data_IF_880336235653
#
_entry.id   IF_880336235653
#
_cell.length_a   1.000
_cell.length_b   1.000
_cell.length_c   1.000
_cell.angle_alpha   90.00
_cell.angle_beta   90.00
_cell.angle_gamma   90.00
#
_symmetry.space_group_name_H-M   'P 1'
#
loop_
_entity.id
_entity.type
_entity.pdbx_description
1 polymer ?
#
# COMPACT_ATOMS: atom_id res chain seq x y z
N UNK A 1 -38.18 -23.00 -17.90
CA UNK A 1 -37.55 -23.02 -16.87
C UNK A 1 -36.86 -22.04 -16.19
N UNK A 2 -37.09 -21.27 -14.92
CA UNK A 2 -36.31 -20.05 -14.44
C UNK A 2 -35.56 -20.75 -13.36
N UNK A 3 -34.39 -20.24 -13.82
CA UNK A 3 -33.41 -20.45 -12.56
C UNK A 3 -33.11 -19.46 -11.83
N UNK A 4 -33.67 -18.88 -10.80
CA UNK A 4 -33.74 -18.17 -9.89
C UNK A 4 -32.13 -17.75 -9.15
N UNK A 5 -31.11 -16.61 -9.71
CA UNK A 5 -30.19 -17.03 -8.84
C UNK A 5 -30.26 -16.65 -7.49
N UNK A 6 -29.79 -17.39 -6.67
CA UNK A 6 -29.64 -17.15 -5.44
C UNK A 6 -28.73 -16.06 -4.67
N UNK A 7 -28.95 -15.03 -4.40
CA UNK A 7 -27.91 -13.65 -3.81
C UNK A 7 -27.15 -14.36 -3.23
N UNK A 8 -25.76 -14.30 -3.18
CA UNK A 8 -24.54 -14.87 -2.67
C UNK A 8 -24.83 -13.37 -1.37
N UNK A 9 -25.20 -14.19 -0.19
CA UNK A 9 -25.25 -13.08 1.09
C UNK A 9 -23.53 -12.78 1.37
N UNK A 10 -23.20 -11.55 1.06
CA UNK A 10 -21.79 -11.13 2.19
C UNK A 10 -22.20 -11.63 3.44
N UNK A 11 -21.15 -12.25 3.75
CA UNK A 11 -20.82 -13.02 5.48
C UNK A 11 -20.08 -11.91 5.84
N UNK A 12 -20.31 -11.59 6.77
CA UNK A 12 -19.09 -10.62 7.76
C UNK A 12 -18.03 -11.23 7.42
N UNK A 13 -17.12 -10.70 6.43
CA UNK A 13 -16.07 -10.78 6.50
C UNK A 13 -14.74 -10.31 7.47
N UNK A 14 -14.62 -10.59 8.20
CA UNK A 14 -13.23 -9.85 8.74
C UNK A 14 -12.64 -9.21 7.48
N UNK A 15 -12.03 -8.08 7.66
CA UNK A 15 -11.34 -7.28 7.36
C UNK A 15 -9.76 -8.17 7.42
N UNK A 16 -8.93 -8.38 7.00
CA UNK A 16 -7.64 -9.05 7.86
C UNK A 16 -6.50 -7.72 6.88
N UNK A 17 -6.63 -7.01 7.80
CA UNK A 17 -5.13 -6.01 7.70
C UNK A 17 -4.07 -6.22 6.78
N UNK A 18 -3.65 -5.78 6.33
CA UNK A 18 -1.92 -5.70 5.42
C UNK A 18 -0.97 -6.64 6.49
N UNK A 19 -1.23 -6.35 7.90
CA UNK A 19 -0.70 -6.51 9.17
C UNK A 19 -0.76 -7.85 10.15
N UNK A 20 -2.11 -8.77 9.79
CA UNK A 20 -2.38 -9.20 10.69
C UNK A 20 -2.46 -10.95 10.36
N UNK A 21 -1.19 -11.30 10.58
CA UNK A 21 -1.19 -13.21 10.51
C UNK A 21 0.47 -13.41 10.31
N UNK A 22 1.36 -13.38 11.70
CA UNK A 22 2.23 -14.43 12.01
C UNK A 22 2.37 -14.02 13.37
N UNK A 23 1.90 -15.79 13.72
CA UNK A 23 2.26 -15.99 15.28
C UNK A 23 4.00 -16.56 15.25
N UNK A 24 4.47 -15.93 16.53
CA UNK A 24 5.63 -16.13 16.64
C UNK A 24 6.41 -17.82 16.92
N UNK A 25 7.04 -18.05 15.86
CA UNK A 25 7.36 -19.41 16.07
C UNK A 25 9.01 -18.42 16.86
N UNK A 26 9.21 -19.55 17.78
CA UNK A 26 10.71 -18.78 18.58
C UNK A 26 11.98 -19.67 18.31
N UNK A 27 12.74 -19.05 18.11
CA UNK A 27 13.99 -19.98 17.68
C UNK A 27 15.48 -18.69 18.72
N UNK A 28 15.59 -19.45 19.76
CA UNK A 28 17.09 -19.25 20.20
C UNK A 28 18.37 -19.01 19.29
N UNK A 29 18.62 -18.39 19.28
CA UNK A 29 20.19 -18.03 18.84
C UNK A 29 20.79 -16.94 19.10
N UNK A 30 22.26 -16.39 19.36
CA UNK A 30 23.00 -15.77 20.05
C UNK A 30 22.85 -14.69 19.72
N UNK A 31 22.76 -13.53 20.34
CA UNK A 31 22.50 -11.76 20.18
C UNK A 31 23.94 -11.37 19.47
N UNK A 32 23.81 -10.29 18.40
CA UNK A 32 24.96 -9.20 18.53
C UNK A 32 25.02 -8.43 19.79
N UNK A 33 26.51 -8.20 19.72
CA UNK A 33 26.78 -7.17 20.69
C UNK A 33 25.91 -5.65 20.01
N UNK A 34 24.81 -5.27 20.81
CA UNK A 34 24.64 -4.06 20.85
C UNK A 34 25.33 -2.56 21.14
N UNK A 35 26.18 -2.05 20.70
CA UNK A 35 26.62 -0.64 21.58
C UNK A 35 25.35 -0.02 21.51
N UNK A 36 25.56 -0.03 22.53
CA UNK A 36 24.20 1.02 23.46
C UNK A 36 24.63 2.60 23.67
N UNK A 37 24.61 3.17 22.65
CA UNK A 37 24.71 4.62 22.45
C UNK A 37 23.03 5.46 22.61
N UNK A 38 22.14 5.20 24.06
CA UNK A 38 21.41 5.92 23.78
C UNK A 38 21.00 7.63 23.70
N UNK A 39 21.09 7.95 22.60
CA UNK A 39 20.86 9.50 22.54
C UNK A 39 19.58 9.52 23.61
N UNK A 40 19.30 10.61 24.08
CA UNK A 40 18.73 11.26 25.22
C UNK A 40 17.29 11.07 23.59
N UNK A 41 16.17 11.56 24.45
CA UNK A 41 14.69 11.82 23.45
C UNK A 41 14.91 13.54 23.03
N UNK A 42 15.70 13.78 22.16
CA UNK A 42 15.67 14.62 21.15
C UNK A 42 13.92 15.21 21.24
N UNK A 43 13.95 16.40 21.74
CA UNK A 43 12.91 17.53 21.73
C UNK A 43 12.08 17.59 20.16
N UNK A 44 11.94 16.07 19.71
CA UNK A 44 11.86 16.13 18.25
C UNK A 44 10.56 17.60 18.06
N UNK A 45 10.77 18.22 16.94
CA UNK A 45 9.90 19.34 16.73
C UNK A 45 8.56 18.73 16.94
N UNK A 46 7.84 18.96 17.33
CA UNK A 46 6.51 18.20 17.34
C UNK A 46 5.01 19.58 16.47
N UNK A 47 4.61 19.36 15.91
CA UNK A 47 3.49 20.04 14.61
C UNK A 47 2.27 19.49 15.51
N UNK A 48 0.92 20.39 15.07
CA UNK A 48 -0.26 19.61 15.27
C UNK A 48 -0.87 20.10 14.10
N UNK A 49 -1.77 20.01 13.93
CA UNK A 49 -2.59 20.34 12.79
C UNK A 49 -4.24 19.50 13.04
N UNK A 50 -5.19 20.36 12.76
CA UNK A 50 -6.98 19.33 12.99
C UNK A 50 -7.36 20.04 11.60
N UNK A 51 -8.10 19.19 10.94
CA UNK A 51 -8.41 19.21 9.97
C UNK A 51 -10.03 18.87 9.70
N UNK A 52 -10.95 18.77 8.75
CA UNK A 52 -12.04 18.41 9.18
C UNK A 52 -12.24 17.67 7.49
N UNK A 53 -12.75 16.30 7.38
CA UNK A 53 -12.61 15.42 6.29
C UNK A 53 -14.65 14.82 6.56
N UNK A 54 -15.50 15.24 5.71
CA UNK A 54 -16.78 14.85 5.60
C UNK A 54 -16.93 13.86 3.99
N UNK A 55 -16.82 12.61 3.75
CA UNK A 55 -17.29 11.79 4.92
C UNK A 55 -16.24 11.65 5.92
N UNK A 56 -15.96 11.16 7.22
CA UNK A 56 -14.66 10.96 8.33
C UNK A 56 -14.26 9.68 7.17
N UNK A 57 -12.62 9.47 6.90
CA UNK A 57 -11.88 8.34 6.32
C UNK A 57 -11.75 7.44 7.54
N UNK A 58 -12.16 5.85 7.13
CA UNK A 58 -11.53 4.98 7.85
C UNK A 58 -10.35 4.84 7.59
N UNK A 59 -9.01 5.08 8.59
CA UNK A 59 -8.07 4.92 8.40
C UNK A 59 -7.45 3.51 8.45
N UNK A 60 -7.66 2.43 8.69
CA UNK A 60 -7.37 1.10 8.26
C UNK A 60 -7.75 0.63 7.02
N UNK A 61 -9.66 1.04 6.37
CA UNK A 61 -9.25 0.62 5.42
C UNK A 61 -8.58 1.80 3.77
N UNK A 62 -8.28 2.78 4.37
CA UNK A 62 -7.38 3.94 3.64
C UNK A 62 -6.21 3.45 3.18
N UNK A 63 -5.64 3.63 4.51
CA UNK A 63 -4.09 3.02 4.76
C UNK A 63 -3.41 1.69 4.40
N UNK A 64 -4.53 0.81 4.78
CA UNK A 64 -4.06 -0.91 5.30
C UNK A 64 -3.59 -1.49 3.33
N UNK A 65 -4.14 -0.57 2.68
CA UNK A 65 -3.84 -0.78 1.44
C UNK A 65 -2.69 -0.63 0.66
N UNK A 66 -1.72 0.72 1.26
CA UNK A 66 -0.95 0.96 0.74
C UNK A 66 0.39 0.12 0.86
N UNK A 67 1.44 0.15 -0.29
CA UNK A 67 2.58 -0.45 -0.26
C UNK A 67 2.99 0.42 0.45
N UNK A 68 3.41 1.32 0.22
CA UNK A 68 4.33 2.39 1.14
C UNK A 68 4.13 3.15 2.49
N UNK A 69 5.49 2.85 3.00
CA UNK A 69 5.32 3.81 4.67
C UNK A 69 5.05 2.42 5.71
N UNK A 70 5.36 2.79 6.91
CA UNK A 70 5.27 1.97 8.03
C UNK A 70 4.25 2.55 8.65
N UNK A 71 3.85 1.54 9.27
CA UNK A 71 2.99 1.39 10.38
C UNK A 71 3.52 0.66 11.57
N UNK A 72 2.82 1.26 12.80
CA UNK A 72 3.22 0.68 14.22
C UNK A 72 2.72 -0.74 14.04
N UNK A 73 4.28 -1.69 14.40
CA UNK A 73 4.57 -3.13 14.66
C UNK A 73 3.20 -3.74 15.60
N UNK A 74 3.13 -2.87 16.46
CA UNK A 74 2.24 -3.54 17.87
C UNK A 74 0.98 -2.88 17.96
N UNK A 75 0.66 -2.01 16.93
CA UNK A 75 -0.28 -0.75 16.85
C UNK A 75 -0.73 -0.72 15.53
N UNK A 76 -1.67 -1.82 14.96
CA UNK A 76 -2.31 -2.05 13.94
C UNK A 76 -2.71 -0.88 13.70
N UNK A 77 -3.03 -0.38 12.49
CA UNK A 77 -4.23 0.91 12.08
C UNK A 77 -5.56 0.37 12.80
N UNK A 78 -6.06 1.42 13.20
CA UNK A 78 -7.51 1.32 13.55
C UNK A 78 -8.32 2.00 12.41
N UNK A 79 -9.72 1.99 12.98
CA UNK A 79 -10.39 2.99 11.97
C UNK A 79 -10.26 4.26 12.53
N UNK A 80 -10.05 4.91 13.47
CA UNK A 80 -10.04 6.14 14.29
C UNK A 80 -8.80 6.36 14.30
N UNK A 81 -7.66 5.48 15.04
CA UNK A 81 -6.33 6.12 15.39
C UNK A 81 -5.73 4.93 14.40
N UNK A 82 -4.50 5.95 14.14
CA UNK A 82 -3.04 5.21 13.29
C UNK A 82 -1.56 5.88 13.62
N UNK A 83 -1.00 4.95 13.34
CA UNK A 83 0.71 6.10 13.36
C UNK A 83 0.99 5.65 11.71
N UNK A 84 1.80 6.45 11.40
CA UNK A 84 2.74 6.26 9.85
C UNK A 84 3.90 7.00 9.82
N UNK A 85 4.97 6.35 9.53
CA UNK A 85 5.77 7.01 9.48
C UNK A 85 6.54 6.96 7.85
N UNK A 86 6.58 8.03 7.55
CA UNK A 86 7.14 8.24 5.67
C UNK A 86 8.26 9.33 5.44
N UNK A 87 9.32 8.85 4.69
CA UNK A 87 9.84 10.01 4.36
C UNK A 87 9.59 10.96 3.16
N UNK A 88 9.36 12.04 3.52
CA UNK A 88 8.81 13.47 2.59
C UNK A 88 10.24 14.01 1.92
N UNK A 89 9.52 14.75 1.06
CA UNK A 89 10.53 16.02 0.67
C UNK A 89 11.39 17.13 1.24
N UNK A 90 10.83 16.76 2.62
CA UNK A 90 11.54 17.27 3.93
C UNK A 90 12.15 16.91 5.09
N UNK A 91 12.13 15.96 4.79
CA UNK A 91 12.96 14.71 5.56
C UNK A 91 12.07 13.58 5.87
N UNK A 92 12.35 13.11 7.44
CA UNK A 92 11.51 11.98 8.06
C UNK A 92 10.36 12.81 8.38
N UNK A 93 9.18 11.93 8.46
CA UNK A 93 7.84 12.10 9.30
C UNK A 93 7.38 11.16 10.04
N UNK A 94 6.79 11.27 11.56
CA UNK A 94 6.06 10.64 11.70
C UNK A 94 4.92 11.09 12.42
N UNK A 95 3.57 10.48 11.62
CA UNK A 95 2.48 10.74 11.83
C UNK A 95 1.27 10.36 12.52
N UNK A 96 0.87 10.64 13.95
CA UNK A 96 -0.48 9.86 14.60
C UNK A 96 -1.44 10.69 14.19
N UNK A 97 -3.16 10.19 14.31
CA UNK A 97 -3.74 10.40 12.93
C UNK A 97 -4.97 9.87 14.42
N UNK A 98 -5.83 10.62 14.62
CA UNK A 98 -7.03 10.92 15.84
C UNK A 98 -8.16 11.40 14.96
N UNK A 99 -8.95 10.19 14.59
CA UNK A 99 -10.14 10.76 13.52
C UNK A 99 -11.68 10.57 14.70
N UNK A 100 -11.94 11.72 14.77
CA UNK A 100 -13.38 12.07 16.00
C UNK A 100 -14.51 12.63 14.87
N UNK A 101 -15.54 11.69 14.39
CA UNK A 101 -16.66 12.47 13.31
C UNK A 101 -15.60 12.58 12.09
N UNK A 102 -16.02 13.86 11.60
CA UNK A 102 -15.37 14.21 10.64
C UNK A 102 -14.22 15.42 10.89
N UNK A 103 -13.76 15.77 12.33
CA UNK A 103 -12.66 16.10 12.48
C UNK A 103 -11.46 14.94 12.34
N UNK A 104 -10.84 15.44 12.31
CA UNK A 104 -9.14 14.90 12.14
C UNK A 104 -8.38 15.98 13.27
N UNK A 105 -7.73 15.49 14.26
CA UNK A 105 -6.32 15.59 15.15
C UNK A 105 -5.43 15.18 14.54
N UNK A 106 -4.15 15.73 14.21
CA UNK A 106 -2.69 14.93 13.77
C UNK A 106 -1.90 15.84 14.49
N UNK A 107 -0.88 14.57 15.05
CA UNK A 107 0.26 15.50 15.66
C UNK A 107 1.25 14.71 14.54
N UNK A 108 2.08 15.32 14.45
CA UNK A 108 3.61 15.13 13.44
C UNK A 108 4.95 15.33 14.29
N UNK A 109 6.10 14.67 13.66
CA UNK A 109 7.29 14.38 14.67
C UNK A 109 8.29 14.36 13.06
N UNK A 110 9.41 15.43 13.89
CA UNK A 110 10.75 15.18 12.47
C UNK A 110 10.60 16.19 11.92
N UNK A 111 11.79 16.62 11.20
CA UNK A 111 11.64 17.39 10.12
C UNK A 111 10.83 17.67 9.13
N UNK A 112 10.57 16.48 8.42
CA UNK A 112 9.22 16.45 7.49
C UNK A 112 7.90 16.84 7.74
N UNK A 113 7.97 16.85 9.22
CA UNK A 113 6.33 16.76 9.98
C UNK A 113 5.43 18.22 9.51
N UNK A 114 6.00 19.09 8.88
CA UNK A 114 5.27 20.50 8.46
C UNK A 114 5.04 20.14 7.35
N UNK A 115 5.62 19.42 6.33
CA UNK A 115 5.28 19.01 5.16
C UNK A 115 3.81 18.05 5.06
N UNK A 116 4.70 16.89 6.06
CA UNK A 116 3.34 16.22 6.39
C UNK A 116 2.25 16.37 6.21
N UNK A 117 1.72 17.18 7.15
CA UNK A 117 0.83 17.92 7.74
C UNK A 117 -0.02 18.85 6.99
N UNK A 118 0.67 19.69 5.89
CA UNK A 118 0.78 20.13 5.14
C UNK A 118 -0.44 19.74 3.89
N UNK A 119 0.04 18.11 3.70
CA UNK A 119 -0.20 17.43 2.41
C UNK A 119 -1.32 16.39 3.03
N UNK A 120 -1.97 16.49 4.58
CA UNK A 120 -2.68 15.51 5.07
C UNK A 120 -4.17 15.82 4.77
N UNK A 121 -4.67 16.67 4.02
CA UNK A 121 -5.98 16.36 3.59
C UNK A 121 -5.75 15.43 2.11
N UNK A 122 -4.83 15.21 1.30
CA UNK A 122 -4.55 14.48 0.04
C UNK A 122 -4.07 13.37 0.78
N UNK A 123 -3.44 12.96 1.49
CA UNK A 123 -2.85 11.81 2.01
C UNK A 123 -4.12 10.92 2.91
N UNK A 124 -5.23 11.70 3.18
CA UNK A 124 -6.75 11.05 3.84
C UNK A 124 -7.46 11.24 2.37
N UNK A 125 -7.22 11.20 0.84
CA UNK A 125 -8.34 11.34 0.43
C UNK A 125 -9.23 11.98 -0.32
N UNK A 126 -8.50 13.47 0.56
CA UNK A 126 -9.22 14.63 0.19
C UNK A 126 -9.57 15.16 -1.02
N UNK A 127 -8.75 14.87 -1.79
CA UNK A 127 -9.57 14.73 -3.67
C UNK A 127 -10.70 13.90 -4.40
N UNK A 128 -10.84 12.61 -3.44
CA UNK A 128 -11.08 11.43 -3.49
C UNK A 128 -12.92 11.47 -3.22
N UNK A 129 -13.26 11.22 -4.07
CA UNK A 129 -15.31 11.55 -3.97
C UNK A 129 -15.93 9.88 -3.72
N UNK A 130 -15.78 9.22 -2.16
CA UNK A 130 -16.55 8.00 -2.21
C UNK A 130 -18.26 8.27 -2.86
N UNK A 131 -18.50 9.41 -2.57
CA UNK A 131 -20.70 9.33 -2.79
C UNK A 131 -20.58 9.63 -4.30
N UNK A 132 -19.54 10.00 -5.21
CA UNK A 132 -19.87 10.17 -6.58
C UNK A 132 -19.80 8.34 -7.37
N UNK A 133 -19.12 6.99 -6.83
CA UNK A 133 -19.56 5.96 -6.84
C UNK A 133 -20.63 5.74 -7.47
N UNK A 134 -20.31 4.82 -8.65
CA UNK A 134 -21.95 4.28 -9.79
C UNK A 134 -22.06 3.14 -8.30
N UNK A 135 -23.81 3.61 -8.32
CA UNK A 135 -24.90 2.43 -7.87
C UNK A 135 -25.39 1.01 -8.72
N UNK A 136 -26.03 2.14 -9.52
CA UNK A 136 -27.08 1.47 -10.80
C UNK A 136 -26.12 -0.14 -10.88
N UNK A 137 -24.91 -0.60 -10.88
CA UNK A 137 -24.77 -1.32 -12.50
C UNK A 137 -24.74 -2.94 -11.07
N UNK A 138 -24.36 -3.08 -10.08
CA UNK A 138 -24.77 -4.80 -9.76
C UNK A 138 -25.11 -4.69 -7.92
N UNK A 139 -25.84 -5.58 -7.79
CA UNK A 139 -26.48 -5.76 -6.49
C UNK A 139 -25.38 -5.75 -5.31
N UNK A 140 -24.24 -6.39 -5.38
CA UNK A 140 -22.68 -6.82 -4.29
C UNK A 140 -22.04 -5.06 -4.24
N UNK A 141 -21.92 -4.52 -5.49
CA UNK A 141 -21.49 -3.38 -5.61
C UNK A 141 -21.96 -2.05 -4.67
N UNK A 142 -23.05 -2.10 -4.83
CA UNK A 142 -24.17 -1.27 -3.88
C UNK A 142 -23.92 -1.58 -2.13
N UNK A 143 -23.66 -2.83 -1.74
CA UNK A 143 -23.52 -3.63 -0.78
C UNK A 143 -22.09 -3.24 -0.42
N UNK A 144 -21.03 -4.00 -1.45
CA UNK A 144 -19.76 -3.49 -0.53
C UNK A 144 -19.41 -1.83 -0.39
N UNK A 145 -19.98 -0.97 -1.17
CA UNK A 145 -20.11 1.08 -1.05
C UNK A 145 -20.61 1.41 0.28
N UNK A 146 -21.47 0.03 0.69
CA UNK A 146 -22.00 1.02 2.22
C UNK A 146 -21.11 -0.26 2.89
N UNK A 147 -20.72 -1.05 2.66
CA UNK A 147 -19.48 -1.49 3.90
C UNK A 147 -18.28 -0.82 4.08
N UNK A 148 -17.88 -0.51 3.10
CA UNK A 148 -16.57 0.60 2.69
C UNK A 148 -16.48 2.02 2.73
N UNK A 149 -17.57 2.78 3.31
CA UNK A 149 -17.98 4.02 3.00
C UNK A 149 -17.23 4.79 3.31
N UNK A 150 -16.40 4.33 4.37
CA UNK A 150 -14.76 5.10 4.96
C UNK A 150 -13.89 4.83 4.27
N UNK A 151 -13.56 3.89 2.66
CA UNK A 151 -12.28 3.68 2.11
C UNK A 151 -12.11 5.37 1.35
N UNK A 152 -11.33 5.59 1.33
CA UNK A 152 -10.64 6.47 0.74
C UNK A 152 -9.38 5.80 -0.32
N UNK A 153 -9.25 6.55 -0.96
CA UNK A 153 -8.07 6.31 -2.14
C UNK A 153 -7.15 7.47 -1.26
N UNK A 154 -5.81 6.75 -1.35
CA UNK A 154 -5.13 8.04 -0.14
C UNK A 154 -4.41 8.66 -1.73
N UNK A 155 -3.65 9.62 -1.15
CA UNK A 155 -2.71 10.45 -2.16
C UNK A 155 -1.33 10.13 -1.18
N UNK A 156 -0.26 9.83 -1.64
CA UNK A 156 1.17 9.48 -0.94
C UNK A 156 2.20 10.59 -1.00
N UNK A 157 2.07 11.01 -2.87
CA UNK A 157 2.76 11.60 -3.06
C UNK A 157 4.46 10.83 -3.03
N UNK A 158 4.62 9.80 -2.56
CA UNK A 158 5.74 9.15 -2.13
C UNK A 158 6.13 8.35 -3.28
N UNK A 159 6.90 8.41 -3.98
CA UNK A 159 6.53 7.63 -5.45
C UNK A 159 7.74 6.49 -4.72
N UNK A 160 9.23 7.18 -4.33
CA UNK A 160 9.91 5.69 -4.14
C UNK A 160 9.53 4.64 -3.17
N UNK A 161 9.08 5.08 -1.92
CA UNK A 161 8.70 4.31 -0.90
C UNK A 161 7.37 3.33 -1.41
N UNK A 162 6.84 3.98 -2.38
CA UNK A 162 5.71 2.99 -2.82
C UNK A 162 6.23 1.86 -3.94
N UNK A 163 7.77 2.36 -4.57
CA UNK A 163 7.43 0.99 -5.59
C UNK A 163 8.76 0.64 -5.15
N UNK A 164 9.35 1.03 -3.62
CA UNK A 164 10.20 -0.24 -3.19
C UNK A 164 9.30 -1.46 -3.02
N UNK A 165 8.75 -1.25 -2.50
CA UNK A 165 7.82 -2.88 -2.02
C UNK A 165 7.14 -3.56 -3.28
N UNK A 166 6.39 -2.52 -4.47
CA UNK A 166 5.75 -2.71 -5.26
C UNK A 166 6.77 -3.91 -6.39
N UNK A 167 8.27 -3.59 -6.18
CA UNK A 167 9.23 -4.13 -7.32
C UNK A 167 9.42 -5.62 -6.38
N UNK A 168 9.27 -5.21 -4.76
CA UNK A 168 9.70 -7.00 -4.42
C UNK A 168 8.23 -7.34 -4.33
N UNK A 169 7.49 -6.94 -4.72
CA UNK A 169 5.80 -7.90 -5.02
C UNK A 169 6.01 -8.77 -6.28
N UNK A 170 6.57 -8.06 -7.11
CA UNK A 170 6.40 -8.76 -8.70
C UNK A 170 6.70 -10.15 -8.59
N UNK A 171 6.06 -10.95 -9.06
CA UNK A 171 5.79 -12.18 -9.13
C UNK A 171 6.67 -13.02 -8.19
N UNK A 172 6.15 -12.85 -7.16
CA UNK A 172 6.07 -13.65 -5.91
C UNK A 172 4.49 -13.60 -5.01
N UNK A 173 5.22 -14.63 -3.87
CA UNK A 173 3.84 -14.48 -3.04
C UNK A 173 3.59 -13.32 -2.15
N UNK A 174 3.28 -13.08 -1.57
CA UNK A 174 2.91 -11.61 -0.73
C UNK A 174 3.55 -11.97 0.20
N UNK A 175 3.42 -13.13 1.00
CA UNK A 175 4.72 -13.35 2.11
C UNK A 175 6.01 -13.33 1.82
N UNK A 176 6.71 -13.82 0.76
CA UNK A 176 8.06 -13.44 0.36
C UNK A 176 8.57 -12.02 -0.04
N UNK A 177 7.15 -11.30 -0.53
CA UNK A 177 7.61 -10.19 -0.57
C UNK A 177 7.36 -9.27 0.37
N UNK A 178 6.70 -9.26 1.66
CA UNK A 178 6.57 -8.84 2.83
C UNK A 178 8.39 -8.98 3.65
N UNK A 179 8.37 -10.52 4.13
CA UNK A 179 9.66 -10.85 4.40
C UNK A 179 10.96 -10.16 3.93
N UNK A 180 10.79 -9.55 2.39
CA UNK A 180 12.15 -9.21 2.00
C UNK A 180 11.78 -8.10 2.30
N UNK A 181 10.85 -7.14 2.44
CA UNK A 181 10.59 -5.83 2.64
C UNK A 181 10.58 -5.48 4.38
N UNK A 182 10.33 -6.40 5.25
CA UNK A 182 10.97 -6.15 5.92
C UNK A 182 12.40 -6.49 6.72
N UNK A 183 13.04 -7.24 6.40
CA UNK A 183 14.65 -7.53 6.64
C UNK A 183 15.40 -6.34 5.57
N UNK A 184 14.90 -5.59 4.44
CA UNK A 184 15.35 -4.73 3.98
C UNK A 184 15.71 -3.25 4.83
N UNK A 185 14.19 -3.13 5.50
CA UNK A 185 13.47 -2.17 6.60
C UNK A 185 14.73 -2.29 7.70
N UNK A 186 14.84 -3.27 8.58
CA UNK A 186 15.76 -3.59 9.38
C UNK A 186 17.08 -3.44 9.44
N UNK A 187 17.44 -3.87 7.86
CA UNK A 187 19.15 -3.58 7.42
C UNK A 187 19.72 -2.56 7.41
N UNK A 188 18.36 -1.74 6.46
CA UNK A 188 18.72 -0.23 5.64
C UNK A 188 18.29 0.91 6.07
N UNK A 189 17.02 0.25 6.50
CA UNK A 189 15.92 1.35 7.51
C UNK A 189 16.50 1.95 8.61
N UNK A 190 16.05 3.33 8.81
CA UNK A 190 16.55 3.98 10.27
C UNK A 190 14.75 3.96 10.96
N UNK A 191 15.36 3.93 12.23
CA UNK A 191 14.39 5.14 13.49
C UNK A 191 13.67 6.27 12.57
N UNK A 192 12.16 5.57 13.10
CA UNK A 192 11.27 6.81 12.23
C UNK A 192 11.03 8.22 13.60
N UNK A 193 11.21 9.35 13.42
CA UNK A 193 10.94 10.17 14.60
C UNK A 193 9.62 10.44 15.20
N UNK A 194 10.05 10.17 16.89
CA UNK A 194 9.00 10.76 17.03
C UNK A 194 8.92 9.45 18.77
N UNK A 195 7.77 9.31 19.39
CA UNK A 195 7.59 8.45 20.53
C UNK A 195 7.14 7.25 20.35
N UNK A 196 7.27 6.74 19.16
CA UNK A 196 6.41 5.45 18.97
C UNK A 196 7.97 4.74 17.98
N UNK A 197 8.24 3.44 18.46
CA UNK A 197 9.29 2.55 17.37
C UNK A 197 8.92 2.37 15.74
N UNK A 198 8.90 3.32 15.48
CA UNK A 198 8.38 3.18 13.79
C UNK A 198 9.92 3.24 13.24
N UNK A 199 9.74 2.48 11.96
CA UNK A 199 11.20 2.34 11.34
C UNK A 199 10.76 2.82 9.87
N UNK A 200 11.19 4.19 9.18
CA UNK A 200 11.62 4.52 8.30
C UNK A 200 12.05 3.55 6.92
N UNK A 201 11.11 3.29 5.61
CA UNK A 201 12.41 2.51 4.40
C UNK A 201 13.48 3.31 4.37
N UNK A 202 14.72 2.27 3.99
CA UNK A 202 15.93 2.96 3.40
C UNK A 202 15.74 4.14 3.01
N UNK A 203 16.59 5.28 2.63
CA UNK A 203 16.94 6.81 1.89
C UNK A 203 17.24 6.00 0.32
N UNK A 204 16.62 6.92 -0.49
CA UNK A 204 17.10 6.59 -2.23
C UNK A 204 18.80 6.29 -2.17
N UNK A 205 19.32 7.59 -1.04
CA UNK A 205 20.54 7.85 -1.58
C UNK A 205 21.44 5.97 -1.19
N UNK A 206 20.70 5.65 0.31
CA UNK A 206 21.41 4.49 0.58
C UNK A 206 21.24 3.35 -0.30
N UNK A 207 20.19 3.02 -1.15
CA UNK A 207 19.52 2.13 -1.92
C UNK A 207 20.25 2.35 -3.48
N UNK A 208 20.95 3.08 -3.39
CA UNK A 208 21.68 3.79 -4.55
C UNK A 208 22.87 3.40 -4.57
N UNK A 209 23.67 3.16 -3.72
CA UNK A 209 25.15 2.66 -3.17
C UNK A 209 25.41 1.13 -3.15
N UNK A 210 24.10 0.49 -2.90
CA UNK A 210 24.46 -1.07 -2.50
C UNK A 210 24.27 -1.73 -3.73
N UNK A 211 24.71 -2.71 -3.68
CA UNK A 211 25.60 -3.89 -4.94
C UNK A 211 24.09 -5.03 -4.59
N UNK A 212 24.15 -5.86 -5.77
CA UNK A 212 23.26 -7.14 -5.49
C UNK A 212 23.81 -7.83 -4.35
N UNK A 213 24.88 -8.22 -4.14
CA UNK A 213 25.15 -8.96 -2.53
C UNK A 213 25.22 -8.70 -1.67
N UNK A 214 24.36 -7.31 -1.40
CA UNK A 214 23.79 -6.46 -0.47
C UNK A 214 22.39 -7.10 0.11
N UNK A 215 21.34 -6.97 -1.43
CA UNK A 215 20.37 -7.99 -1.25
C UNK A 215 20.36 -9.30 -1.52
N UNK A 216 21.11 -10.01 -1.35
CA UNK A 216 21.07 -11.35 -1.66
C UNK A 216 20.94 -12.00 -0.52
N UNK A 217 21.55 -11.73 0.62
CA UNK A 217 20.98 -12.35 2.11
C UNK A 217 19.80 -12.15 2.32
N UNK A 218 19.03 -11.11 2.26
CA UNK A 218 17.71 -10.38 2.02
C UNK A 218 16.62 -11.31 0.99
N UNK A 219 16.99 -12.35 0.80
CA UNK A 219 16.40 -13.41 0.03
C UNK A 219 15.97 -12.00 -1.32
N UNK A 220 16.18 -10.94 -1.76
CA UNK A 220 15.74 -10.21 -3.21
C UNK A 220 16.43 -11.12 -4.26
N UNK A 221 15.94 -11.41 -5.49
CA UNK A 221 16.24 -11.54 -6.53
C UNK A 221 17.00 -10.41 -7.60
N UNK A 222 18.39 -10.91 -8.00
CA UNK A 222 19.18 -9.74 -8.95
C UNK A 222 17.93 -9.03 -9.76
N UNK A 223 17.34 -9.36 -10.23
CA UNK A 223 16.73 -8.51 -11.32
C UNK A 223 15.83 -7.26 -10.89
N UNK A 224 15.52 -7.73 -9.70
CA UNK A 224 14.61 -6.92 -8.34
C UNK A 224 15.45 -6.15 -8.12
N UNK A 225 16.75 -6.65 -7.43
CA UNK A 225 17.98 -5.56 -6.35
C UNK A 225 18.53 -4.77 -7.23
N UNK A 226 18.49 -5.33 -8.80
CA UNK A 226 19.33 -4.00 -9.89
C UNK A 226 17.97 -2.75 -10.43
N UNK A 227 16.80 -3.06 -10.13
CA UNK A 227 15.48 -2.51 -10.28
C UNK A 227 15.40 -1.28 -9.03
N UNK A 228 15.40 -1.88 -8.49
CA UNK A 228 15.50 -1.06 -6.73
C UNK A 228 16.68 -0.29 -6.77
N UNK A 229 18.20 -0.40 -7.09
CA UNK A 229 19.01 0.56 -6.96
C UNK A 229 18.53 1.63 -8.03
N UNK A 230 18.37 0.92 -9.25
CA UNK A 230 18.27 1.55 -10.49
C UNK A 230 17.16 2.87 -10.24
N UNK A 231 15.83 2.96 -9.70
CA UNK A 231 14.82 3.69 -8.57
C UNK A 231 15.24 4.69 -7.83
N UNK A 232 15.79 4.17 -7.40
CA UNK A 232 16.91 4.87 -6.77
C UNK A 232 17.65 6.04 -6.32
N UNK A 233 18.20 5.49 -7.65
CA UNK A 233 19.42 6.41 -8.59
C UNK A 233 18.82 7.68 -8.79
N UNK A 234 17.66 7.27 -9.31
CA UNK A 234 16.59 8.21 -10.51
C UNK A 234 15.14 8.96 -9.28
N UNK A 235 15.06 8.44 -7.69
CA UNK A 235 14.37 8.95 -7.13
C UNK A 235 14.02 10.55 -6.87
N UNK A 236 14.73 11.10 -7.53
CA UNK A 236 14.40 13.08 -7.39
C UNK A 236 13.70 13.16 -8.27
N UNK A 237 14.09 12.47 -10.03
CA UNK A 237 13.33 12.22 -11.04
C UNK A 237 12.01 11.65 -10.80
N UNK A 238 12.03 10.87 -10.15
CA UNK A 238 10.69 10.13 -9.89
C UNK A 238 9.84 10.60 -9.28
N UNK A 239 10.27 11.18 -8.13
CA UNK A 239 9.45 12.42 -7.55
C UNK A 239 8.59 13.40 -7.76
N UNK A 240 8.83 13.77 -9.24
CA UNK A 240 8.15 14.46 -9.95
C UNK A 240 6.63 14.27 -10.35
N UNK A 241 6.35 12.70 -10.85
CA UNK A 241 5.04 12.34 -10.81
C UNK A 241 4.47 13.01 -9.81
N UNK A 242 4.60 12.94 -8.73
CA UNK A 242 3.72 13.28 -7.89
C UNK A 242 2.49 14.26 -8.54
N UNK A 243 3.14 15.76 -9.41
CA UNK A 243 2.77 16.71 -10.00
C UNK A 243 2.04 16.15 -11.17
N UNK A 244 2.44 14.92 -11.89
CA UNK A 244 1.65 14.71 -13.07
C UNK A 244 0.14 14.38 -13.06
N UNK A 245 -0.64 14.69 -14.27
CA UNK A 245 -1.66 13.91 -14.57
C UNK A 245 -1.35 12.64 -14.58
N UNK A 246 -1.91 11.21 -14.43
CA UNK A 246 -2.12 10.02 -14.33
C UNK A 246 -1.15 9.08 -15.55
N UNK A 247 -2.01 9.39 -16.53
CA UNK A 247 -1.18 9.28 -18.59
C UNK A 247 0.16 9.47 -18.29
N UNK A 248 0.40 10.35 -18.27
CA UNK A 248 1.63 10.87 -17.92
C UNK A 248 3.14 10.16 -16.97
N UNK A 249 2.21 10.51 -16.08
CA UNK A 249 3.14 9.57 -14.42
C UNK A 249 3.19 7.80 -15.09
N UNK A 250 2.20 7.26 -15.78
CA UNK A 250 2.05 5.97 -16.22
C UNK A 250 3.58 5.88 -17.21
N UNK A 251 3.03 6.58 -18.38
CA UNK A 251 4.27 7.03 -19.25
C UNK A 251 5.85 7.12 -19.23
N UNK A 252 5.79 7.80 -17.61
CA UNK A 252 7.81 8.22 -17.21
C UNK A 252 7.41 7.52 -16.12
N UNK A 253 6.73 6.61 -15.31
CA UNK A 253 7.34 4.77 -14.55
C UNK A 253 7.40 3.92 -15.71
N UNK A 254 6.70 3.47 -16.90
CA UNK A 254 7.01 2.83 -17.53
C UNK A 254 8.16 2.92 -18.89
N UNK A 255 8.66 3.85 -19.16
CA UNK A 255 10.11 4.47 -19.14
C UNK A 255 11.20 3.52 -18.62
N UNK A 256 11.18 3.44 -17.61
CA UNK A 256 11.95 2.62 -16.41
C UNK A 256 11.83 1.16 -16.73
N UNK A 257 12.88 0.59 -17.20
CA UNK A 257 12.98 -0.98 -17.66
C UNK A 257 12.59 -1.79 -16.62
N UNK A 258 11.66 -2.58 -15.95
CA UNK A 258 11.36 -3.60 -15.31
C UNK A 258 9.73 -2.62 -14.62
N UNK A 259 9.73 -1.88 -14.71
CA UNK A 259 8.20 -1.17 -14.57
C UNK A 259 7.13 -1.39 -15.41
N UNK A 260 6.01 -2.10 -15.62
CA UNK A 260 5.08 -2.23 -16.70
C UNK A 260 3.54 -1.65 -15.82
N UNK A 261 2.48 -1.84 -16.66
CA UNK A 261 1.37 -1.71 -16.42
C UNK A 261 0.91 -1.98 -15.09
N UNK A 262 1.40 -2.88 -14.32
CA UNK A 262 1.07 -3.86 -12.83
C UNK A 262 1.51 -2.70 -11.95
N UNK A 263 2.47 -2.23 -11.84
CA UNK A 263 3.38 -1.42 -11.29
C UNK A 263 3.39 -0.29 -11.23
N UNK A 264 2.98 0.36 -12.67
CA UNK A 264 2.69 2.09 -12.66
C UNK A 264 1.38 2.35 -12.16
N UNK A 265 0.38 1.32 -12.39
CA UNK A 265 -0.88 1.19 -11.64
C UNK A 265 -0.96 1.24 -10.67
N UNK A 266 -0.53 0.48 -9.75
CA UNK A 266 0.30 0.45 -8.53
C UNK A 266 0.66 1.66 -7.74
N UNK A 267 1.64 2.46 -7.98
CA UNK A 267 1.72 3.60 -7.81
C UNK A 267 1.36 4.79 -8.17
N UNK A 268 0.31 4.55 -9.51
CA UNK A 268 -0.43 5.92 -9.86
C UNK A 268 -1.94 6.08 -8.69
N UNK A 269 -2.48 4.55 -8.32
CA UNK A 269 -3.61 5.08 -7.02
C UNK A 269 -2.83 5.06 -6.04
N UNK A 270 -1.49 4.95 -5.49
CA UNK A 270 -1.08 5.24 -4.07
C UNK A 270 -0.72 6.69 -3.66
N UNK A 271 0.34 6.72 -4.62
CA UNK A 271 0.66 8.01 -5.04
C UNK A 271 -0.08 9.21 -5.76
N UNK A 272 -0.98 9.44 -6.57
CA UNK A 272 -1.57 10.13 -6.96
C UNK A 272 -2.97 10.08 -6.90
N UNK A 273 -3.46 9.33 -5.73
CA UNK A 273 -5.12 8.73 -5.53
C UNK A 273 -5.88 8.94 -6.64
N UNK A 274 -5.24 8.04 -7.86
CA UNK A 274 -6.36 7.74 -8.81
C UNK A 274 -7.12 6.74 -8.35
N UNK A 275 -8.76 6.65 -8.50
CA UNK A 275 -9.68 5.66 -8.08
C UNK A 275 -10.01 4.68 -8.77
N UNK A 276 -9.45 5.34 -10.78
CA UNK A 276 -9.83 4.42 -11.77
C UNK A 276 -8.09 3.82 -12.38
N UNK A 277 -7.13 3.98 -11.68
CA UNK A 277 -5.85 2.98 -12.59
C UNK A 277 -6.14 1.60 -11.74
N UNK A 278 -6.69 0.93 -12.45
CA UNK A 278 -6.43 -0.91 -12.29
C UNK A 278 -4.86 -1.48 -13.08
N UNK A 279 -4.50 -2.06 -12.06
CA UNK A 279 -3.10 -2.79 -12.08
C UNK A 279 -3.82 -3.80 -13.08
N UNK A 280 -3.36 -3.97 -14.36
CA UNK A 280 -3.71 -4.91 -15.70
C UNK A 280 -2.42 -5.88 -15.34
N UNK A 281 -2.41 -6.98 -15.74
CA UNK A 281 -1.48 -7.56 -15.05
C UNK A 281 -1.84 -8.46 -13.66
N UNK A 282 -2.31 -7.99 -13.30
CA UNK A 282 -2.87 -9.15 -11.98
C UNK A 282 -2.98 -10.21 -11.60
N UNK A 283 -2.03 -11.52 -11.05
CA UNK A 283 -2.46 -12.81 -11.11
C UNK A 283 -3.35 -13.41 -10.76
N UNK A 284 -4.13 -12.35 -9.57
CA UNK A 284 -5.86 -12.88 -8.90
C UNK A 284 -6.48 -11.90 -9.20
N UNK A 285 -6.31 -10.37 -9.70
CA UNK A 285 -7.80 -9.68 -9.54
C UNK A 285 -8.52 -10.02 -10.79
N UNK A 286 -8.02 -10.41 -12.02
CA UNK A 286 -9.08 -10.87 -13.02
C UNK A 286 -10.16 -11.63 -12.72
N UNK A 287 -9.68 -12.68 -11.99
CA UNK A 287 -10.45 -14.05 -11.49
C UNK A 287 -11.09 -13.42 -10.43
N UNK A 288 -10.90 -12.63 -9.77
CA UNK A 288 -11.50 -12.62 -8.78
C UNK A 288 -12.92 -11.35 -8.74
N UNK A 289 -12.85 -10.65 -9.66
CA UNK A 289 -13.50 -9.63 -9.74
C UNK A 289 -14.60 -10.27 -11.13
N UNK A 290 -14.23 -11.47 -11.59
CA UNK A 290 -15.04 -11.94 -13.19
C UNK A 290 -16.23 -13.00 -12.33
N UNK A 291 -15.17 -13.90 -10.89
CA UNK A 291 -15.93 -14.44 -9.91
C UNK A 291 -17.67 -13.61 -9.24
N UNK A 292 -16.66 -12.45 -8.80
CA UNK A 292 -17.39 -11.71 -7.97
C UNK A 292 -18.91 -11.02 -8.66
N UNK A 293 -18.79 -10.61 -10.23
CA UNK A 293 -19.38 -9.78 -10.79
C UNK A 293 -20.45 -10.76 -12.22
N UNK A 294 -19.70 -11.95 -12.14
CA UNK A 294 -20.39 -12.64 -13.45
C UNK A 294 -20.21 -13.56 -12.76
N UNK A 295 -19.69 -14.46 -11.83
CA UNK A 295 -19.58 -16.32 -11.23
C UNK A 295 -18.78 -16.57 -12.32
N UNK A 296 -17.85 -16.01 -12.69
CA UNK A 296 -17.04 -16.87 -13.64
C UNK A 296 -15.79 -17.15 -13.09
N UNK A 297 -14.98 -18.60 -12.96
CA UNK A 297 -14.30 -18.71 -11.97
C UNK A 297 -12.56 -18.04 -12.31
N UNK A 298 -12.65 -17.85 -13.68
CA UNK A 298 -11.44 -17.75 -14.48
C UNK A 298 -11.74 -16.54 -15.67
N UNK A 299 -10.65 -15.71 -15.98
CA UNK A 299 -11.07 -14.24 -16.51
C UNK A 299 -9.91 -13.82 -16.49
N UNK A 300 -9.55 -13.19 -18.51
CA UNK A 300 -8.42 -12.36 -18.50
C UNK A 300 -8.62 -11.21 -17.87
N UNK A 301 -7.57 -9.85 -18.15
CA UNK A 301 -7.59 -8.86 -18.02
C UNK A 301 -8.72 -8.09 -18.72
N UNK A 302 -8.54 -8.39 -20.11
CA UNK A 302 -9.82 -7.97 -20.37
C UNK A 302 -11.37 -7.59 -19.99
N UNK A 303 -11.00 -8.94 -19.79
CA UNK A 303 -12.74 -9.54 -19.09
C UNK A 303 -12.80 -8.89 -17.69
N UNK A 304 -11.53 -8.00 -17.46
CA UNK A 304 -12.07 -7.86 -15.71
C UNK A 304 -12.14 -6.25 -15.70
N UNK A 305 -11.67 -5.64 -17.09
CA UNK A 305 -11.98 -4.11 -17.74
C UNK A 305 -13.47 -4.41 -18.03
N UNK A 306 -13.93 -5.52 -19.18
CA UNK A 306 -15.40 -5.10 -19.45
C UNK A 306 -16.20 -4.96 -18.23
N UNK A 307 -15.92 -6.02 -17.17
CA UNK A 307 -16.56 -6.05 -15.92
C UNK A 307 -16.86 -4.77 -14.79
N UNK A 308 -15.45 -4.22 -15.24
CA UNK A 308 -15.24 -2.94 -14.25
C UNK A 308 -15.69 -1.71 -14.67
N UNK A 309 -16.07 -1.45 -16.26
CA UNK A 309 -16.26 -0.04 -17.20
C UNK A 309 -17.82 0.27 -15.96
N UNK A 310 -18.39 -0.30 -16.03
CA UNK A 310 -19.74 0.40 -15.24
C UNK A 310 -19.22 0.95 -13.98
N UNK A 311 -17.98 0.93 -13.55
CA UNK A 311 -17.77 1.93 -12.58
C UNK A 311 -16.59 2.83 -12.63
N UNK A 312 -16.99 3.18 -13.80
CA UNK A 312 -15.68 4.60 -14.11
C UNK A 312 -16.40 5.88 -13.31
N UNK A 313 -15.79 6.88 -12.78
CA UNK A 313 -13.99 6.98 -13.01
C UNK A 313 -13.75 6.15 -11.50
N UNK A 314 -14.05 4.95 -11.41
CA UNK A 314 -13.91 3.99 -10.01
C UNK A 314 -13.30 2.92 -10.24
N UNK A 315 -12.79 2.74 -11.13
CA UNK A 315 -12.57 1.00 -11.37
C UNK A 315 -11.24 0.04 -10.53
N UNK A 316 -10.35 1.13 -10.16
CA UNK A 316 -9.40 0.67 -9.00
C UNK A 316 -10.38 0.39 -7.80
N UNK A 317 -11.18 1.37 -7.38
CA UNK A 317 -11.94 1.67 -5.94
C UNK A 317 -12.77 0.30 -6.34
N UNK A 318 -12.98 0.16 -7.07
CA UNK A 318 -14.30 -1.34 -7.30
C UNK A 318 -13.59 -2.55 -6.82
N UNK A 319 -12.64 -2.36 -7.90
CA UNK A 319 -11.79 -4.09 -7.94
C UNK A 319 -11.20 -3.88 -6.03
N UNK A 320 -10.69 -2.97 -5.83
CA UNK A 320 -10.26 -2.54 -4.62
C UNK A 320 -11.13 -3.27 -3.16
N UNK A 321 -12.79 -2.73 -3.20
CA UNK A 321 -13.84 -3.21 -2.92
C UNK A 321 -13.94 -4.65 -2.71
N UNK A 322 -14.04 -4.99 -4.19
CA UNK A 322 -13.93 -6.65 -4.07
C UNK A 322 -12.55 -7.49 -3.31
N UNK A 323 -11.84 -6.65 -3.40
CA UNK A 323 -10.40 -7.57 -2.87
C UNK A 323 -10.71 -7.35 -1.59
N UNK A 324 -11.00 -6.89 -0.73
CA UNK A 324 -11.49 -6.24 0.92
C UNK A 324 -12.54 -6.93 1.22
N UNK A 325 -13.60 -7.09 0.70
CA UNK A 325 -14.70 -8.05 1.03
C UNK A 325 -13.82 -9.94 1.00
N UNK A 326 -12.76 -9.98 0.93
CA UNK A 326 -12.39 -11.44 1.00
C UNK A 326 -13.32 -12.39 -0.04
N UNK A 327 -14.20 -12.07 -1.17
CA UNK A 327 -14.27 -12.61 -2.11
C UNK A 327 -13.67 -13.05 -2.89
N UNK A 328 -13.04 -14.63 -3.46
CA UNK A 328 -12.15 -14.87 -4.00
C UNK A 328 -12.73 -16.14 -4.83
N UNK A 329 -12.26 -16.23 -5.86
CA UNK A 329 -12.69 -17.47 -6.77
C UNK A 329 -12.32 -18.61 -6.53
N UNK A 330 -12.90 -19.69 -6.83
CA UNK A 330 -12.27 -21.05 -6.14
C UNK A 330 -10.61 -21.17 -6.93
N UNK A 331 -10.00 -22.18 -5.65
CA UNK A 331 -8.65 -22.38 -6.15
C UNK A 331 -8.81 -23.95 -6.85
N UNK A 332 -7.68 -23.83 -8.05
CA UNK A 332 -7.65 -24.93 -8.61
C UNK A 332 -5.81 -24.88 -8.76
N UNK A 333 -5.45 -25.88 -7.69
CA UNK A 333 -4.19 -26.46 -8.05
C UNK A 333 -3.58 -26.01 -6.43
N UNK A 334 -2.24 -26.69 -6.73
CA UNK A 334 -1.13 -26.48 -5.07
C UNK A 334 -0.75 -25.24 -4.72
N UNK A 335 -0.82 -24.64 -3.63
CA UNK A 335 -0.16 -23.23 -3.50
C UNK A 335 0.87 -23.30 -3.89
N UNK A 336 1.83 -22.71 -4.53
CA UNK A 336 2.68 -21.77 -4.91
C UNK A 336 3.84 -21.99 -3.34
N UNK A 337 4.66 -22.83 -3.42
CA UNK A 337 5.79 -22.82 -2.59
C UNK A 337 6.58 -21.49 -2.21
N UNK A 338 6.61 -21.06 -0.93
CA UNK A 338 7.33 -19.74 -0.49
C UNK A 338 9.14 -20.48 -0.90
N UNK A 339 9.77 -19.69 -1.70
CA UNK A 339 11.14 -20.00 -1.86
C UNK A 339 11.82 -19.17 -0.85
N UNK A 340 13.35 -19.81 -0.99
CA UNK A 340 13.96 -18.88 0.24
C UNK A 340 15.51 -18.98 -1.01
N UNK A 341 16.02 -17.81 -1.08
CA UNK A 341 17.28 -17.34 -2.08
C UNK A 341 18.42 -17.49 -1.46
N UNK A 342 18.35 -17.47 0.15
CA UNK A 342 19.51 -17.19 1.04
C UNK A 342 20.52 -18.45 1.48
N UNK A 343 20.06 -19.08 0.92
CA UNK A 343 20.95 -20.47 0.96
C UNK A 343 21.76 -20.93 -0.53
N UNK A 344 21.65 -19.77 -1.30
CA UNK A 344 22.80 -20.22 -2.59
C UNK A 344 23.42 -19.42 -2.71
#
# INVERSE_FOLDING_TARGET
MRCRGRGRRVRHVRYRPWDEGISSVGGDGPGPHVLSGSLPPTTLARVKRTITLDPAPDLRLTFGHLHGGTTHPHRPLGRSEGWRASRTPQGAATLHLLVDGVRIDATGWGPGAEWALEHLPDLLGARDDPTSFPTNSHRLMRELRKQFFGLRIARTEQVHEALVPIILGQVVTRTEARRAERRLIEEYGEDAPGPEPLRLQPEPAVLARLKYEDFHPLGIARKKALLIIEVSRRAARLAEIAGMDSLTAEKRLQAVPGIGPWSSALVISECLGDPDAVPVGDYHLPNTVAWALAGEARATDGRMLELLEPYRPHRYRAALMLKLSGIGAPKYGPRTEVRSFSNY
#
